data_IF_908020645891
#
_entry.id   IF_908020645891
#
_cell.length_a   1.000
_cell.length_b   1.000
_cell.length_c   1.000
_cell.angle_alpha   90.00
_cell.angle_beta   90.00
_cell.angle_gamma   90.00
#
_symmetry.space_group_name_H-M   'P 1'
#
loop_
_entity.id
_entity.type
_entity.pdbx_description
1 polymer ?
#
# COMPACT_ATOMS: atom_id res chain seq x y z
N UNK A 1 -51.81 51.90 -26.84
CA UNK A 1 -51.42 51.66 -25.50
C UNK A 1 -50.22 50.79 -25.26
N UNK A 2 -49.39 51.58 -24.45
CA UNK A 2 -48.23 50.86 -23.99
C UNK A 2 -48.45 49.53 -23.11
N UNK A 3 -48.32 48.49 -23.46
CA UNK A 3 -48.08 47.49 -22.80
C UNK A 3 -46.72 46.97 -22.00
N UNK A 4 -46.77 47.15 -20.62
CA UNK A 4 -45.44 47.31 -20.04
C UNK A 4 -45.82 45.03 -19.69
N UNK A 5 -44.71 44.44 -19.83
CA UNK A 5 -45.07 43.15 -19.22
C UNK A 5 -43.87 42.53 -17.71
N UNK A 6 -44.30 42.84 -16.84
CA UNK A 6 -43.48 42.36 -15.85
C UNK A 6 -43.00 41.09 -15.44
N UNK A 7 -41.96 40.55 -15.35
CA UNK A 7 -41.06 38.76 -15.19
C UNK A 7 -41.33 39.14 -13.88
N UNK A 8 -41.76 37.98 -13.09
CA UNK A 8 -40.88 37.55 -11.47
C UNK A 8 -40.61 36.43 -11.49
N UNK A 9 -39.48 36.66 -10.84
CA UNK A 9 -38.17 35.42 -10.84
C UNK A 9 -38.77 34.75 -9.53
N UNK A 10 -38.55 33.54 -9.10
CA UNK A 10 -38.23 33.28 -7.46
C UNK A 10 -37.32 32.12 -7.28
N UNK A 11 -36.35 32.47 -6.33
CA UNK A 11 -35.05 32.11 -6.02
C UNK A 11 -34.85 30.25 -5.81
N UNK A 12 -34.30 29.44 -6.84
CA UNK A 12 -34.13 28.22 -6.94
C UNK A 12 -33.34 28.19 -6.46
N UNK A 13 -33.50 27.73 -4.75
CA UNK A 13 -32.25 26.99 -4.13
C UNK A 13 -32.38 25.89 -4.07
N UNK A 14 -31.27 25.14 -4.97
CA UNK A 14 -31.00 23.88 -5.11
C UNK A 14 -30.23 23.18 -3.70
N UNK A 15 -30.82 22.02 -3.46
CA UNK A 15 -30.39 21.47 -2.22
C UNK A 15 -28.56 21.05 -2.45
N UNK A 16 -28.16 21.28 -1.44
CA UNK A 16 -26.39 21.16 -1.37
C UNK A 16 -26.24 19.91 -0.08
N UNK A 17 -25.13 19.48 -0.29
CA UNK A 17 -24.46 18.15 0.46
C UNK A 17 -23.12 18.74 0.58
N UNK A 18 -22.72 18.42 1.76
CA UNK A 18 -21.01 18.46 2.53
C UNK A 18 -20.70 16.86 2.07
N UNK A 19 -19.08 16.90 1.44
CA UNK A 19 -18.36 15.77 1.29
C UNK A 19 -17.53 15.99 2.04
N UNK A 20 -17.12 15.00 3.00
CA UNK A 20 -15.82 15.75 3.40
C UNK A 20 -14.70 14.16 2.92
N UNK A 21 -13.65 14.78 2.05
CA UNK A 21 -12.60 13.50 2.16
C UNK A 21 -11.28 13.69 2.83
N UNK A 22 -10.45 12.84 3.35
CA UNK A 22 -9.78 13.30 4.72
C UNK A 22 -8.74 12.27 4.36
N UNK A 23 -7.40 12.34 5.24
CA UNK A 23 -6.85 11.56 5.07
C UNK A 23 -6.85 11.16 6.71
N UNK A 24 -6.98 9.40 7.17
CA UNK A 24 -6.46 9.35 8.40
C UNK A 24 -4.62 9.49 9.30
N UNK A 25 -3.90 9.39 7.91
CA UNK A 25 -2.58 10.55 8.72
C UNK A 25 -2.05 11.11 7.64
N UNK A 26 -2.01 12.62 7.63
CA UNK A 26 -1.54 13.38 6.67
C UNK A 26 -0.04 13.68 6.51
N UNK A 27 0.79 12.81 7.15
CA UNK A 27 2.34 12.59 6.98
C UNK A 27 2.04 11.58 5.97
N UNK A 28 1.11 10.70 5.52
CA UNK A 28 1.42 9.49 4.69
C UNK A 28 0.76 9.51 3.66
N UNK A 29 -0.03 10.44 3.37
CA UNK A 29 -1.08 11.21 2.11
C UNK A 29 -2.03 12.06 2.14
N UNK A 30 -2.26 12.75 1.45
CA UNK A 30 -3.14 13.73 1.16
C UNK A 30 -4.47 13.63 0.45
N UNK A 31 -6.02 13.96 0.78
CA UNK A 31 -7.11 13.94 -0.11
C UNK A 31 -7.85 15.31 -0.34
N UNK A 32 -7.81 14.77 -1.70
CA UNK A 32 -8.74 16.15 -2.53
C UNK A 32 -10.26 15.38 -3.10
N UNK A 33 -11.20 16.61 -2.94
CA UNK A 33 -12.78 16.33 -3.61
C UNK A 33 -13.72 16.57 -1.95
N UNK A 34 -13.29 17.38 -1.64
CA UNK A 34 -14.09 17.56 -0.68
C UNK A 34 -14.60 18.93 -1.05
N UNK A 35 -16.26 19.32 -0.49
CA UNK A 35 -16.41 20.89 -0.74
C UNK A 35 -18.33 20.28 -0.61
N UNK A 36 -19.42 21.82 -0.84
CA UNK A 36 -20.44 21.71 -1.01
C UNK A 36 -20.57 21.14 -2.56
N UNK A 37 -21.83 20.34 -2.71
CA UNK A 37 -22.07 19.69 -3.90
C UNK A 37 -23.72 19.47 -4.14
N UNK A 38 -23.89 19.96 -5.32
CA UNK A 38 -25.74 20.19 -5.44
C UNK A 38 -26.10 18.38 -5.64
N UNK A 39 -27.17 18.51 -4.54
CA UNK A 39 -27.55 17.02 -5.05
C UNK A 39 -27.90 16.14 -6.07
N UNK A 40 -27.45 14.74 -5.84
CA UNK A 40 -27.45 13.97 -7.41
C UNK A 40 -26.60 14.19 -7.78
N UNK A 41 -25.43 14.83 -7.73
CA UNK A 41 -24.00 15.17 -8.78
C UNK A 41 -23.34 14.36 -8.18
N UNK A 42 -22.19 13.99 -8.83
CA UNK A 42 -20.70 13.20 -8.68
C UNK A 42 -20.03 14.24 -7.82
N UNK A 43 -18.94 13.71 -7.42
CA UNK A 43 -17.89 13.96 -6.01
C UNK A 43 -16.70 13.16 -6.51
N UNK A 44 -15.81 13.56 -6.91
CA UNK A 44 -14.57 12.90 -7.33
C UNK A 44 -13.32 13.33 -6.42
N UNK A 45 -12.98 12.03 -5.46
CA UNK A 45 -12.38 11.82 -4.42
C UNK A 45 -10.91 11.39 -5.14
N UNK A 46 -9.94 12.06 -4.12
CA UNK A 46 -8.55 11.49 -4.70
C UNK A 46 -7.99 12.03 -3.42
N UNK A 47 -7.76 10.09 -3.82
CA UNK A 47 -6.24 10.19 -2.11
C UNK A 47 -4.50 9.88 -2.64
N UNK A 48 -3.99 10.94 -2.94
CA UNK A 48 -2.21 11.19 -3.14
C UNK A 48 -1.38 10.58 -2.37
N UNK A 49 -0.10 9.43 -2.08
CA UNK A 49 0.22 9.34 -1.56
C UNK A 49 1.40 9.74 -1.01
N UNK A 50 1.97 10.12 0.01
CA UNK A 50 3.22 10.70 0.31
C UNK A 50 4.32 9.78 -0.53
N UNK A 51 5.70 9.84 -0.51
CA UNK A 51 6.72 9.74 -0.80
C UNK A 51 6.84 8.28 0.15
N UNK A 52 7.07 7.16 -0.36
CA UNK A 52 7.74 5.87 0.32
C UNK A 52 6.18 5.25 0.85
N UNK A 53 4.79 5.95 0.74
CA UNK A 53 3.58 5.41 1.19
C UNK A 53 2.39 5.27 -0.43
N UNK A 54 1.34 4.26 -0.27
CA UNK A 54 0.56 3.77 -1.22
C UNK A 54 -0.98 4.04 -0.73
N UNK A 55 -1.39 4.10 -1.21
CA UNK A 55 -3.43 4.48 -1.01
C UNK A 55 -3.53 3.29 -0.98
N UNK A 56 -4.11 2.70 0.61
CA UNK A 56 -4.66 1.13 0.70
C UNK A 56 -5.70 0.98 0.71
N UNK A 57 -7.04 2.04 0.91
CA UNK A 57 -8.31 1.89 0.97
C UNK A 57 -9.39 3.26 1.36
N UNK A 58 -10.31 3.20 1.26
CA UNK A 58 -11.42 4.19 2.04
C UNK A 58 -11.64 3.09 3.14
N UNK A 59 -12.64 4.36 4.02
CA UNK A 59 -12.93 3.35 5.39
C UNK A 59 -14.08 2.96 5.00
N UNK A 60 -14.58 2.75 4.05
CA UNK A 60 -15.50 1.49 3.40
C UNK A 60 -14.50 0.18 2.86
N UNK A 61 -14.23 0.14 2.73
CA UNK A 61 -13.08 -0.75 1.57
C UNK A 61 -13.07 -0.81 0.56
N UNK A 62 -13.46 0.11 -0.31
CA UNK A 62 -13.32 0.65 -1.34
C UNK A 62 -12.00 0.67 -1.88
N UNK A 63 -11.45 0.69 -2.77
CA UNK A 63 -9.99 0.89 -3.47
C UNK A 63 -9.90 1.08 -4.52
N UNK A 64 -10.83 2.20 -4.88
CA UNK A 64 -10.82 2.84 -6.91
C UNK A 64 -9.95 4.44 -6.19
N UNK A 65 -9.44 4.62 -6.82
CA UNK A 65 -8.87 5.90 -6.99
C UNK A 65 -8.12 6.56 -8.63
N UNK A 66 -8.58 7.37 -8.89
CA UNK A 66 -9.46 7.94 -8.28
C UNK A 66 -11.54 7.63 -7.43
N UNK A 67 -11.78 7.94 -6.98
CA UNK A 67 -12.95 7.43 -6.77
C UNK A 67 -14.22 8.56 -7.04
N UNK A 68 -15.02 8.01 -7.47
CA UNK A 68 -16.50 8.66 -7.84
C UNK A 68 -17.65 8.53 -6.86
N UNK A 69 -18.33 9.68 -6.34
CA UNK A 69 -19.19 9.50 -5.11
C UNK A 69 -20.30 10.64 -5.79
N UNK A 70 -22.07 9.94 -5.59
CA UNK A 70 -23.37 10.19 -5.46
C UNK A 70 -23.76 11.05 -4.81
N UNK A 71 -23.89 12.09 -4.92
CA UNK A 71 -24.14 12.89 -3.62
C UNK A 71 -25.49 13.26 -3.11
N UNK A 72 -25.82 12.20 -2.09
CA UNK A 72 -27.24 12.36 -1.78
C UNK A 72 -27.68 12.75 -0.77
N UNK A 73 -26.66 12.70 0.34
CA UNK A 73 -26.80 13.04 1.83
C UNK A 73 -25.14 13.68 2.24
N UNK A 74 -25.11 14.30 3.62
CA UNK A 74 -23.50 14.39 3.51
C UNK A 74 -22.84 13.16 3.94
N UNK A 75 -21.53 13.04 3.67
CA UNK A 75 -20.97 12.25 3.78
C UNK A 75 -19.23 12.13 3.91
N UNK A 76 -19.07 11.63 4.84
CA UNK A 76 -16.67 11.48 5.05
C UNK A 76 -16.47 10.56 5.05
N UNK A 77 -15.83 10.34 3.90
CA UNK A 77 -14.51 9.62 3.65
C UNK A 77 -13.24 9.52 3.93
N UNK A 78 -12.86 8.75 4.62
CA UNK A 78 -11.07 9.03 4.89
C UNK A 78 -10.60 8.06 4.32
N UNK A 79 -9.34 8.16 3.72
CA UNK A 79 -8.21 7.30 2.81
C UNK A 79 -7.56 6.83 3.98
N UNK A 80 -6.53 5.66 3.84
CA UNK A 80 -6.13 4.88 4.55
C UNK A 80 -4.59 4.92 3.84
N UNK A 81 -3.40 5.17 3.88
CA UNK A 81 -2.54 5.19 3.72
C UNK A 81 -1.20 3.81 4.35
N UNK A 82 -0.98 2.95 3.10
CA UNK A 82 0.34 2.20 4.22
C UNK A 82 1.93 2.79 3.78
N UNK A 83 3.01 2.53 4.06
CA UNK A 83 4.18 2.48 3.64
C UNK A 83 4.74 1.24 2.07
N UNK A 84 4.49 2.21 1.26
CA UNK A 84 5.17 1.19 0.42
C UNK A 84 6.30 0.46 1.04
N UNK A 85 6.11 -1.05 0.76
CA UNK A 85 7.21 -2.07 1.57
C UNK A 85 8.29 -1.69 1.29
N UNK A 86 9.60 -0.63 2.07
CA UNK A 86 10.40 -0.32 2.44
C UNK A 86 10.68 -1.84 3.30
N UNK A 87 11.01 -3.33 2.82
CA UNK A 87 11.40 -4.65 3.31
C UNK A 87 10.39 -4.73 4.46
N UNK A 88 9.11 -5.05 4.10
CA UNK A 88 8.04 -5.40 5.30
C UNK A 88 8.77 -6.50 6.06
N UNK A 89 9.27 -6.34 7.00
CA UNK A 89 9.68 -7.59 8.16
C UNK A 89 8.84 -9.35 8.06
N UNK A 90 7.35 -8.93 7.64
CA UNK A 90 6.40 -9.62 8.16
C UNK A 90 5.67 -10.27 6.93
N UNK A 91 5.99 -10.34 5.64
CA UNK A 91 5.28 -11.15 4.87
C UNK A 91 5.17 -12.66 4.72
N UNK A 92 6.24 -13.03 6.11
CA UNK A 92 6.55 -14.90 5.81
C UNK A 92 6.62 -15.14 7.16
N UNK A 93 5.55 -15.16 8.54
CA UNK A 93 6.08 -15.02 9.61
C UNK A 93 6.06 -16.56 9.87
N UNK A 94 6.25 -17.47 8.97
CA UNK A 94 6.52 -18.36 9.11
C UNK A 94 7.97 -19.11 8.40
N UNK A 95 8.58 -18.05 7.86
CA UNK A 95 9.94 -18.33 7.08
C UNK A 95 11.28 -18.43 7.96
N UNK A 96 11.74 -19.75 8.58
CA UNK A 96 12.59 -19.54 9.72
C UNK A 96 13.91 -19.45 8.59
N UNK A 97 15.15 -18.77 8.79
CA UNK A 97 16.53 -18.30 8.32
C UNK A 97 17.22 -18.86 9.39
N UNK A 98 18.12 -19.69 9.11
CA UNK A 98 19.33 -19.44 10.74
C UNK A 98 20.50 -20.47 10.35
N UNK A 99 21.48 -20.08 10.54
CA UNK A 99 23.00 -21.06 10.32
C UNK A 99 22.82 -21.83 11.27
N UNK A 100 23.28 -23.03 10.72
CA UNK A 100 23.48 -24.47 11.59
C UNK A 100 24.82 -25.03 10.59
N UNK A 101 26.10 -24.86 11.98
CA UNK A 101 27.29 -25.16 11.29
C UNK A 101 27.83 -24.35 10.37
N UNK A 102 28.48 -24.88 9.03
CA UNK A 102 28.51 -23.97 8.18
C UNK A 102 27.66 -24.03 6.91
N UNK A 103 26.43 -24.23 7.18
CA UNK A 103 24.94 -24.34 6.60
C UNK A 103 24.31 -23.04 6.57
N UNK A 104 23.40 -22.63 5.62
CA UNK A 104 22.14 -21.71 5.66
C UNK A 104 20.53 -22.48 5.51
N UNK A 105 20.04 -22.58 6.83
CA UNK A 105 18.82 -23.08 6.58
C UNK A 105 17.90 -22.74 6.13
N UNK A 106 16.81 -22.81 5.49
CA UNK A 106 15.75 -22.24 4.70
C UNK A 106 14.28 -22.59 5.28
N UNK A 107 13.46 -22.50 6.29
CA UNK A 107 12.21 -23.43 6.07
C UNK A 107 10.88 -22.74 5.80
N UNK A 108 9.95 -23.14 5.38
CA UNK A 108 8.73 -22.98 4.86
C UNK A 108 8.67 -22.07 3.58
N UNK A 109 9.97 -21.82 3.12
CA UNK A 109 9.69 -20.51 1.97
C UNK A 109 9.41 -21.09 0.66
N UNK A 110 8.66 -22.51 0.25
CA UNK A 110 8.04 -23.10 -0.66
C UNK A 110 7.60 -21.68 -1.68
N UNK A 111 8.01 -21.59 -2.93
CA UNK A 111 7.20 -20.91 -4.30
C UNK A 111 8.20 -19.31 -3.80
N UNK A 112 9.05 -19.46 -3.52
CA UNK A 112 9.43 -18.02 -2.56
C UNK A 112 10.68 -17.52 -4.06
N UNK A 113 11.13 -16.14 -3.93
CA UNK A 113 12.36 -16.30 -4.53
C UNK A 113 13.47 -16.64 -3.53
N UNK A 114 14.99 -16.68 -4.12
CA UNK A 114 15.72 -16.80 -2.69
C UNK A 114 17.55 -15.74 -3.34
N UNK A 115 17.44 -15.35 -2.88
CA UNK A 115 19.20 -14.32 -2.77
C UNK A 115 19.89 -14.58 -2.37
N UNK A 116 20.97 -14.68 -2.07
CA UNK A 116 22.07 -14.51 -0.77
C UNK A 116 23.42 -13.94 -1.21
N UNK A 117 23.81 -13.07 -0.40
CA UNK A 117 25.05 -12.20 -0.93
C UNK A 117 25.66 -12.49 0.65
N UNK A 118 27.59 -12.05 -0.17
CA UNK A 118 28.31 -12.21 1.14
C UNK A 118 28.52 -10.46 1.85
N UNK A 119 29.18 -10.45 2.68
CA UNK A 119 29.31 -9.01 3.13
C UNK A 119 29.60 -8.33 2.34
N UNK A 120 30.57 -8.37 1.19
CA UNK A 120 30.68 -6.96 0.19
C UNK A 120 29.49 -6.83 -0.85
N UNK A 121 28.41 -7.83 -0.89
CA UNK A 121 27.11 -7.28 -1.47
C UNK A 121 27.60 -8.20 -2.59
N UNK A 122 28.41 -9.37 -2.84
CA UNK A 122 27.97 -10.03 -3.96
C UNK A 122 27.65 -11.44 -4.08
N UNK A 123 27.02 -11.87 -4.90
CA UNK A 123 25.84 -12.42 -5.54
C UNK A 123 26.18 -14.04 -5.69
N UNK A 124 26.13 -14.84 -4.33
CA UNK A 124 26.06 -15.85 -4.23
C UNK A 124 25.44 -16.93 -5.15
N UNK A 125 23.81 -17.02 -4.72
CA UNK A 125 22.86 -17.85 -4.87
C UNK A 125 21.60 -17.07 -5.53
N UNK A 126 21.31 -17.43 -6.62
CA UNK A 126 19.43 -16.76 -6.65
C UNK A 126 19.42 -17.74 -7.56
N UNK A 127 17.66 -18.43 -6.71
CA UNK A 127 17.37 -18.77 -7.04
C UNK A 127 15.44 -17.94 -7.46
N UNK A 128 14.65 -18.88 -8.55
CA UNK A 128 13.71 -18.04 -9.07
C UNK A 128 12.40 -18.49 -8.26
N UNK A 129 12.57 -19.73 -7.96
CA UNK A 129 11.86 -20.37 -6.87
C UNK A 129 12.23 -21.37 -6.10
N UNK A 130 12.17 -21.66 -4.57
CA UNK A 130 12.34 -22.56 -3.62
C UNK A 130 11.63 -23.47 -4.09
N UNK A 131 12.04 -25.03 -4.30
CA UNK A 131 11.26 -25.93 -4.13
C UNK A 131 10.40 -27.06 -3.29
N UNK A 132 11.35 -27.03 -2.15
CA UNK A 132 11.21 -27.67 -0.99
C UNK A 132 10.92 -27.11 0.31
N UNK A 133 10.34 -27.41 1.29
CA UNK A 133 9.85 -26.41 2.90
C UNK A 133 11.28 -26.78 3.78
N UNK A 134 12.11 -27.22 3.17
CA UNK A 134 13.52 -27.23 4.09
C UNK A 134 14.79 -27.19 3.00
N UNK A 135 15.21 -26.42 3.27
CA UNK A 135 16.38 -25.86 2.34
C UNK A 135 17.45 -25.64 3.01
N UNK A 136 18.47 -26.31 2.60
CA UNK A 136 19.81 -26.73 3.36
C UNK A 136 20.92 -25.86 2.31
N UNK A 137 21.64 -25.17 2.82
CA UNK A 137 22.77 -24.21 1.23
C UNK A 137 24.15 -24.57 2.14
N UNK A 138 24.74 -24.97 1.72
CA UNK A 138 26.46 -24.98 2.03
C UNK A 138 27.51 -24.28 2.09
N UNK A 139 27.92 -23.18 2.88
CA UNK A 139 28.87 -22.01 2.53
C UNK A 139 29.96 -22.41 3.38
N UNK A 140 30.67 -22.30 1.99
CA UNK A 140 32.18 -22.57 1.84
C UNK A 140 33.31 -21.55 2.20
N UNK A 141 32.64 -20.67 2.73
CA UNK A 141 33.17 -19.87 4.07
C UNK A 141 32.63 -19.76 5.04
N UNK A 142 33.02 -19.09 6.40
CA UNK A 142 32.89 -18.94 7.68
C UNK A 142 32.62 -17.35 7.32
N UNK A 143 31.32 -16.51 7.99
CA UNK A 143 31.30 -15.07 7.30
C UNK A 143 29.76 -14.69 7.73
N UNK A 144 29.47 -13.48 7.05
CA UNK A 144 28.29 -12.96 7.47
C UNK A 144 27.77 -12.92 5.81
N UNK A 145 26.28 -13.54 5.80
CA UNK A 145 25.81 -13.33 4.29
C UNK A 145 24.41 -12.67 4.83
N UNK A 146 24.18 -11.88 3.79
CA UNK A 146 22.57 -11.57 3.77
C UNK A 146 21.72 -12.01 2.72
N UNK A 147 21.08 -12.99 3.49
CA UNK A 147 19.90 -13.48 3.17
C UNK A 147 18.11 -13.08 2.43
N UNK A 148 18.27 -13.43 1.36
CA UNK A 148 16.73 -12.52 0.60
C UNK A 148 16.08 -13.40 0.12
N UNK A 149 14.36 -13.62 0.74
CA UNK A 149 13.84 -14.74 0.75
C UNK A 149 12.30 -14.04 0.01
N UNK A 150 11.97 -14.04 -1.34
CA UNK A 150 10.76 -13.38 -1.61
C UNK A 150 10.70 -11.92 -1.77
N UNK A 151 9.57 -11.03 -1.67
CA UNK A 151 9.67 -9.66 -2.07
C UNK A 151 10.14 -8.96 -0.96
N UNK A 152 10.65 -9.55 0.23
CA UNK A 152 10.78 -8.19 1.35
C UNK A 152 11.37 -8.89 2.42
N UNK A 153 11.50 -10.53 2.71
CA UNK A 153 12.75 -10.89 3.82
C UNK A 153 14.66 -10.88 3.30
N UNK A 154 14.93 -10.07 4.16
CA UNK A 154 16.67 -9.90 4.15
C UNK A 154 16.73 -10.56 5.95
N UNK A 155 17.30 -11.60 5.74
CA UNK A 155 18.00 -11.67 7.26
C UNK A 155 19.77 -12.01 7.06
N UNK A 156 20.24 -11.35 7.89
CA UNK A 156 21.37 -11.22 7.98
C UNK A 156 21.81 -13.04 8.83
N UNK A 157 22.68 -13.54 8.27
CA UNK A 157 23.02 -14.93 8.80
C UNK A 157 24.22 -14.62 9.21
N UNK A 158 24.80 -15.04 10.38
CA UNK A 158 26.55 -15.48 10.93
C UNK A 158 26.59 -17.04 10.66
N UNK A 159 27.56 -17.47 9.44
CA UNK A 159 27.89 -18.67 9.44
C UNK A 159 29.18 -18.85 10.37
N UNK A 160 29.05 -20.02 11.09
CA UNK A 160 30.72 -20.28 12.21
C UNK A 160 31.17 -21.68 11.67
#
# INVERSE_FOLDING_TARGET
EDVSLVAYFTEHSELKYTVTAESNDSTKGTVTGSGSYIANTTATLTAEPAEGYQFLKWQDENTDNPRNVVVTSDATFTAFFEVIGAVDENYLSNVSIYAQDKNIVINNAVGCSLSIYDLTGQLLINETAIATNSLVLHMGRQGVYFVKVGKGKVKKVMVR
#
